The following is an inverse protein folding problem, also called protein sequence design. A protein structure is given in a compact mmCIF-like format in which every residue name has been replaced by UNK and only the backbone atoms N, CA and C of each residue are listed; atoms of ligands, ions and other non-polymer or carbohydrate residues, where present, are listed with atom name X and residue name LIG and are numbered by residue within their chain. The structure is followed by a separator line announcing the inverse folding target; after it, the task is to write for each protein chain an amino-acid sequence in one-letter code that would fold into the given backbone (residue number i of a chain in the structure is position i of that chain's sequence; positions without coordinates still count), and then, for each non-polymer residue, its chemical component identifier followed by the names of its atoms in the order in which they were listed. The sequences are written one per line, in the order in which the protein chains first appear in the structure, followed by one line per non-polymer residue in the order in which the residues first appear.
data_IF_423205925893
#
_entry.id   IF_423205925893
#
_cell.length_a   1.000
_cell.length_b   1.000
_cell.length_c   1.000
_cell.angle_alpha   90.00
_cell.angle_beta   90.00
_cell.angle_gamma   90.00
#
_symmetry.space_group_name_H-M   'P 1'
#
loop_
_entity.id
_entity.type
_entity.pdbx_description
1 polymer ?
#
# COMPACT_ATOMS: atom_id res chain seq x y z
N UNK A 1 -20.15 23.42 -14.16
CA UNK A 1 -19.95 22.16 -14.88
C UNK A 1 -18.69 22.31 -15.54
N UNK A 2 -17.41 21.71 -14.99
CA UNK A 2 -15.92 21.76 -15.83
C UNK A 2 -15.91 21.07 -17.36
N UNK A 3 -16.38 21.60 -18.24
CA UNK A 3 -15.90 21.17 -19.22
C UNK A 3 -14.94 20.14 -19.53
N UNK A 4 -15.36 18.51 -19.06
CA UNK A 4 -14.04 17.47 -19.71
C UNK A 4 -13.89 17.98 -20.83
N UNK A 5 -12.15 17.68 -21.36
CA UNK A 5 -11.76 18.02 -22.86
C UNK A 5 -11.75 16.48 -23.31
N UNK A 6 -12.18 16.68 -24.76
CA UNK A 6 -12.84 15.54 -25.37
C UNK A 6 -11.18 14.13 -25.52
N UNK A 7 -10.49 14.57 -25.69
CA UNK A 7 -9.07 14.52 -25.89
C UNK A 7 -8.44 13.96 -25.15
N UNK A 8 -8.48 14.96 -23.61
CA UNK A 8 -7.75 14.18 -22.46
C UNK A 8 -8.18 12.85 -21.75
N UNK A 9 -9.91 13.15 -22.10
CA UNK A 9 -10.72 11.78 -22.04
C UNK A 9 -10.40 10.38 -22.42
N UNK A 10 -10.23 10.55 -24.09
CA UNK A 10 -9.84 9.38 -25.07
C UNK A 10 -8.51 9.53 -24.43
N UNK A 11 -7.60 9.59 -24.08
CA UNK A 11 -5.95 9.75 -24.06
C UNK A 11 -6.01 8.88 -22.58
N UNK A 12 -7.42 8.80 -21.85
CA UNK A 12 -6.81 8.51 -20.02
C UNK A 12 -7.59 7.07 -20.51
N UNK A 13 -8.81 7.22 -21.16
CA UNK A 13 -9.59 6.08 -21.66
C UNK A 13 -8.81 4.70 -22.55
N UNK A 14 -8.06 5.78 -23.03
CA UNK A 14 -7.01 4.33 -23.97
C UNK A 14 -5.63 3.69 -23.07
N UNK A 15 -5.77 4.23 -21.66
CA UNK A 15 -4.59 3.77 -21.10
C UNK A 15 -5.50 2.62 -20.09
N UNK A 16 -4.40 1.21 -19.61
CA UNK A 16 -5.08 0.73 -19.21
C UNK A 16 -6.12 0.65 -18.25
N UNK A 17 -7.18 0.92 -18.37
CA UNK A 17 -8.50 0.93 -17.06
C UNK A 17 -8.49 0.67 -16.21
N UNK A 18 -7.90 -1.02 -16.22
CA UNK A 18 -7.73 -1.88 -14.67
C UNK A 18 -6.90 -1.37 -13.54
N UNK A 19 -5.68 -0.72 -13.94
CA UNK A 19 -4.63 -0.32 -13.52
C UNK A 19 -4.93 0.88 -12.61
N UNK A 20 -6.10 1.71 -12.66
CA UNK A 20 -6.67 2.65 -11.83
C UNK A 20 -7.98 2.64 -11.56
N UNK A 21 -8.70 1.15 -11.62
CA UNK A 21 -9.74 1.57 -11.33
C UNK A 21 -10.11 0.20 -10.05
N UNK A 22 -10.88 0.99 -9.04
CA UNK A 22 -10.30 0.14 -7.93
C UNK A 22 -11.04 -1.41 -7.54
N UNK A 23 -12.30 -1.46 -8.44
CA UNK A 23 -13.06 -2.70 -8.99
C UNK A 23 -12.29 -3.49 -9.52
N UNK A 24 -10.82 -3.55 -10.09
CA UNK A 24 -9.70 -4.57 -10.66
C UNK A 24 -8.76 -4.76 -9.99
N UNK A 25 -8.35 -3.85 -8.34
CA UNK A 25 -7.77 -3.78 -7.94
C UNK A 25 -7.77 -5.39 -6.96
N UNK A 26 -6.66 -6.35 -6.44
CA UNK A 26 -7.02 -7.34 -5.69
C UNK A 26 -7.59 -6.73 -4.30
N UNK A 27 -8.72 -8.09 -3.66
CA UNK A 27 -8.58 -8.04 -1.70
C UNK A 27 -7.81 -7.34 -0.98
N UNK A 28 -7.08 -8.42 -1.10
CA UNK A 28 -5.65 -8.29 -0.07
C UNK A 28 -3.76 -7.93 -1.09
N UNK A 29 -3.72 -6.83 0.03
CA UNK A 29 -2.60 -6.16 -0.34
C UNK A 29 -1.23 -6.88 0.62
N UNK A 30 -0.68 -7.19 -0.19
CA UNK A 30 0.59 -7.90 0.56
C UNK A 30 1.75 -7.46 0.87
N UNK A 31 1.29 -6.09 1.18
CA UNK A 31 2.34 -4.74 1.58
C UNK A 31 1.79 -3.76 2.04
N UNK A 32 2.26 -3.13 3.69
CA UNK A 32 1.68 -2.28 4.60
C UNK A 32 1.90 -0.84 3.47
N UNK A 33 2.80 -0.63 2.60
CA UNK A 33 3.13 -0.04 2.21
C UNK A 33 2.71 1.61 1.04
N UNK A 34 1.23 0.54 0.90
CA UNK A 34 0.38 0.89 -0.08
C UNK A 34 -0.68 1.68 0.14
N UNK A 35 -0.99 1.69 1.67
CA UNK A 35 -1.88 2.73 2.40
C UNK A 35 -1.63 3.38 3.41
N UNK A 36 -0.83 2.64 4.88
CA UNK A 36 -0.76 4.30 5.41
C UNK A 36 0.70 4.88 5.01
N UNK A 37 1.50 4.59 4.39
CA UNK A 37 2.70 4.93 4.19
C UNK A 37 2.77 6.37 3.13
N UNK A 38 2.06 5.98 2.52
CA UNK A 38 1.49 6.68 1.05
C UNK A 38 0.68 8.28 1.69
N UNK A 39 -0.32 7.49 2.17
CA UNK A 39 -1.29 8.66 2.55
C UNK A 39 -0.28 9.79 3.21
N UNK A 40 0.35 9.11 4.89
CA UNK A 40 1.07 10.14 5.26
C UNK A 40 2.10 10.73 5.00
N UNK A 41 2.76 9.75 3.76
CA UNK A 41 3.89 10.84 2.70
C UNK A 41 2.76 12.25 2.06
N UNK A 42 1.91 11.79 1.59
CA UNK A 42 0.61 12.77 1.12
C UNK A 42 0.42 14.01 1.71
N UNK A 43 -0.07 13.93 3.15
CA UNK A 43 0.16 14.78 3.85
C UNK A 43 0.96 15.66 4.83
N UNK A 44 2.38 15.07 4.68
CA UNK A 44 3.27 15.84 5.11
C UNK A 44 3.87 16.39 3.77
N UNK A 45 3.30 15.99 2.17
CA UNK A 45 4.22 16.91 1.91
C UNK A 45 3.09 18.18 1.03
N UNK A 46 1.47 17.85 1.35
CA UNK A 46 0.99 18.91 1.87
C UNK A 46 1.11 20.15 2.80
N UNK A 47 1.56 19.64 3.80
CA UNK A 47 1.86 20.69 4.55
C UNK A 47 3.11 21.37 4.60
N UNK A 48 4.07 21.12 3.82
CA UNK A 48 5.56 21.33 3.48
C UNK A 48 5.25 22.75 2.60
N UNK A 49 3.99 22.18 1.65
CA UNK A 49 3.72 22.94 0.18
C UNK A 49 3.23 23.87 0.53
N UNK A 50 2.45 24.08 1.68
CA UNK A 50 1.08 25.12 1.78
C UNK A 50 1.58 26.54 1.55
N UNK A 51 2.59 26.73 1.81
CA UNK A 51 3.10 28.12 2.32
C UNK A 51 3.95 28.98 0.63
N UNK A 52 3.17 28.15 -0.50
CA UNK A 52 3.56 28.25 -1.94
C UNK A 52 2.41 28.38 -2.91
N UNK A 53 2.39 28.86 -3.60
CA UNK A 53 1.51 29.80 -4.95
C UNK A 53 0.88 28.28 -4.94
N UNK A 54 -0.29 28.16 -5.53
CA UNK A 54 -1.24 27.17 -5.37
C UNK A 54 -0.85 26.15 -6.49
N UNK A 55 -0.27 26.70 -7.75
CA UNK A 55 0.54 25.92 -8.83
C UNK A 55 1.78 25.16 -8.31
N UNK A 56 2.72 25.91 -7.80
CA UNK A 56 3.79 25.63 -7.26
C UNK A 56 3.69 24.47 -6.55
N UNK A 57 2.65 24.51 -4.98
CA UNK A 57 2.68 23.43 -4.33
C UNK A 57 2.24 21.98 -4.97
N UNK A 58 1.68 22.12 -5.95
CA UNK A 58 0.65 21.12 -6.57
C UNK A 58 1.75 20.32 -7.75
N UNK A 59 2.50 20.79 -8.08
CA UNK A 59 4.06 20.44 -9.07
C UNK A 59 5.03 20.00 -7.87
N UNK A 60 5.21 20.15 -6.69
CA UNK A 60 5.73 20.17 -5.86
C UNK A 60 5.04 18.70 -5.60
N UNK A 61 3.67 18.79 -4.92
CA UNK A 61 3.39 17.45 -4.55
C UNK A 61 3.36 16.06 -5.55
N UNK A 62 3.40 16.86 -6.87
CA UNK A 62 3.06 15.39 -8.08
C UNK A 62 4.73 14.87 -8.16
N UNK A 63 5.85 15.73 -8.28
CA UNK A 63 7.03 15.32 -8.56
C UNK A 63 7.31 14.68 -7.11
N UNK A 64 7.30 14.78 -6.01
CA UNK A 64 7.34 14.04 -4.58
C UNK A 64 7.32 12.63 -4.77
N UNK A 65 5.51 12.51 -5.17
CA UNK A 65 4.80 11.24 -5.08
C UNK A 65 5.67 10.79 -6.44
N UNK A 66 5.68 10.87 -7.58
CA UNK A 66 6.25 10.48 -9.03
C UNK A 66 7.47 9.62 -8.13
N UNK A 67 8.65 10.56 -7.79
CA UNK A 67 9.93 9.59 -7.55
C UNK A 67 9.72 8.69 -6.43
N UNK A 68 8.69 9.12 -5.42
CA UNK A 68 8.58 7.94 -3.92
C UNK A 68 7.67 7.20 -4.84
N UNK A 69 7.04 6.58 -5.87
CA UNK A 69 6.54 5.45 -6.51
C UNK A 69 7.19 4.46 -6.93
N UNK A 70 8.11 5.38 -7.51
CA UNK A 70 9.41 4.71 -8.63
C UNK A 70 10.39 3.95 -7.55
N UNK A 71 10.68 4.95 -6.11
CA UNK A 71 11.44 3.83 -5.07
C UNK A 71 10.81 3.24 -4.74
N UNK A 72 9.79 3.10 -4.31
CA UNK A 72 8.72 2.04 -3.90
C UNK A 72 8.62 1.10 -5.07
N UNK A 73 8.62 1.20 -6.48
CA UNK A 73 8.39 -0.12 -7.01
C UNK A 73 9.81 -0.65 -7.40
N UNK A 74 10.88 -0.07 -7.05
CA UNK A 74 12.38 -0.84 -6.58
C UNK A 74 12.31 -1.43 -5.96
N UNK A 75 11.93 -0.67 -4.65
CA UNK A 75 11.88 -1.48 -3.22
C UNK A 75 11.43 -2.93 -3.26
N UNK A 76 10.12 -3.01 -4.22
CA UNK A 76 9.17 -3.95 -4.26
C UNK A 76 9.69 -5.07 -5.42
N UNK A 77 10.88 -4.73 -6.33
CA UNK A 77 10.84 -5.58 -7.10
C UNK A 77 12.56 -6.50 -6.55
N UNK A 78 12.90 -5.62 -5.34
CA UNK A 78 14.55 -6.10 -4.62
C UNK A 78 13.54 -7.07 -3.77
N UNK A 79 12.19 -7.47 -3.42
CA UNK A 79 12.10 -8.39 -2.75
C UNK A 79 12.41 -9.91 -2.98
N UNK A 80 12.55 -10.90 -2.31
CA UNK A 80 12.85 -11.77 -2.10
C UNK A 80 11.52 -12.78 -2.07
N UNK A 81 10.36 -11.89 -2.06
CA UNK A 81 9.21 -13.16 -1.44
C UNK A 81 7.84 -11.60 -2.19
N UNK A 82 6.72 -12.68 -2.68
CA UNK A 82 5.63 -11.99 -2.85
C UNK A 82 4.85 -10.75 -2.02
N UNK A 83 5.52 -10.86 -1.09
CA UNK A 83 5.27 -10.43 0.59
C UNK A 83 6.70 -9.17 0.66
N UNK A 84 6.01 -7.68 1.77
CA UNK A 84 6.80 -7.10 1.96
C UNK A 84 7.52 -7.67 3.31
N UNK A 85 9.12 -6.96 3.09
CA UNK A 85 9.78 -7.64 4.39
C UNK A 85 9.58 -7.77 6.08
N UNK A 86 8.61 -6.20 5.86
CA UNK A 86 7.81 -5.91 6.89
C UNK A 86 6.89 -6.81 7.72
N UNK A 87 6.22 -7.33 6.70
CA UNK A 87 4.98 -8.50 6.79
C UNK A 87 5.63 -9.71 6.98
N UNK A 88 6.90 -10.03 6.35
CA UNK A 88 7.55 -11.47 7.10
C UNK A 88 7.98 -11.43 8.06
N UNK A 89 8.50 -10.02 8.88
CA UNK A 89 9.29 -10.00 10.04
C UNK A 89 8.33 -10.21 11.01
N UNK A 90 6.92 -9.25 10.84
CA UNK A 90 6.01 -9.53 12.11
C UNK A 90 5.36 -10.69 11.63
N UNK A 91 5.66 -11.75 10.80
CA UNK A 91 4.79 -13.27 10.43
C UNK A 91 5.99 -14.05 11.61
N UNK A 92 7.06 -13.44 11.70
CA UNK A 92 8.37 -14.47 12.09
C UNK A 92 8.65 -14.25 13.55
N UNK A 93 7.92 -12.97 13.88
CA UNK A 93 8.39 -12.47 15.40
C UNK A 93 6.46 -13.52 16.18
N UNK A 94 5.61 -12.97 15.59
CA UNK A 94 4.57 -14.07 15.62
C UNK A 94 4.66 -15.26 15.55
N UNK A 95 5.07 -16.28 15.02
CA UNK A 95 5.59 -17.37 15.04
C UNK A 95 6.59 -17.83 16.40
N UNK A 96 7.49 -16.97 16.46
CA UNK A 96 8.10 -16.93 17.77
C UNK A 96 7.39 -16.99 19.03
N UNK A 97 6.76 -16.07 19.28
CA UNK A 97 5.40 -16.32 20.18
C UNK A 97 4.63 -17.38 20.58
N UNK A 98 4.26 -17.60 19.48
CA UNK A 98 3.90 -18.84 18.44
C UNK A 98 3.86 -20.10 19.46
N UNK A 99 5.57 -20.55 19.40
CA UNK A 99 5.77 -21.76 20.14
C UNK A 99 5.82 -21.89 21.78
N UNK A 100 5.33 -20.45 22.23
CA UNK A 100 4.72 -20.22 23.92
C UNK A 100 3.17 -21.44 23.92
N UNK A 101 2.42 -21.52 22.44
CA UNK A 101 1.36 -21.81 22.70
C UNK A 101 1.11 -23.44 22.68
N UNK A 102 0.29 -23.94 23.18
CA UNK A 102 0.16 -24.85 23.15
C UNK A 102 -1.29 -25.16 22.69
N UNK A 103 -1.72 -26.22 21.41
CA UNK A 103 -2.74 -26.63 21.02
C UNK A 103 -3.22 -28.31 21.82
N UNK A 104 -4.74 -27.95 22.58
CA UNK A 104 -4.95 -28.98 22.99
C UNK A 104 -6.67 -29.33 22.31
N UNK A 105 -5.98 -30.40 21.39
CA UNK A 105 -7.01 -30.77 20.51
C UNK A 105 -7.88 -32.16 21.53
N UNK A 106 -9.71 -31.65 20.60
CA UNK A 106 -10.91 -32.18 21.38
C UNK A 106 -11.49 -33.14 20.97
N UNK A 107 -11.17 -33.51 19.91
CA UNK A 107 -11.39 -34.65 18.76
C UNK A 107 -12.54 -34.72 18.15
N UNK A 108 -13.78 -33.44 19.02
CA UNK A 108 -14.81 -32.99 18.17
C UNK A 108 -14.55 -31.98 17.04
N UNK A 109 -13.69 -31.71 16.44
CA UNK A 109 -13.52 -30.35 15.38
C UNK A 109 -12.94 -29.18 16.36
N UNK A 110 -12.69 -29.36 17.71
CA UNK A 110 -12.38 -28.30 18.42
C UNK A 110 -11.14 -28.01 18.79
N UNK A 111 -10.53 -26.73 18.91
CA UNK A 111 -9.25 -27.32 19.52
C UNK A 111 -9.05 -25.71 20.78
N UNK A 112 -8.40 -25.98 21.85
CA UNK A 112 -8.15 -25.03 23.03
C UNK A 112 -6.72 -24.68 22.65
N UNK A 113 -6.31 -23.19 22.60
CA UNK A 113 -5.04 -22.83 22.42
C UNK A 113 -4.39 -22.40 24.22
N UNK A 114 -3.68 -23.02 24.65
CA UNK A 114 -3.20 -21.85 26.03
C UNK A 114 -1.73 -21.99 26.12
N UNK A 115 -1.37 -21.04 26.49
CA UNK A 115 -0.07 -20.61 26.32
C UNK A 115 0.70 -21.52 27.75
N UNK A 116 1.61 -21.83 27.54
CA UNK A 116 2.44 -22.65 28.47
C UNK A 116 3.05 -21.45 29.75
#
# INVERSE_FOLDING_TARGET
MYKIDKGVAKELLSKNTKAWTKAFQGLHTASDIVDNNFYEAFNSSIMESILKRLITMLEEIRVKMMTKLVDKRKQCSSWKYNYDPLIKKKFQDSKKEGVDWKMIWNEENGCEVKKK
#
